data_IF_689185022172
#
_entry.id   IF_689185022172
#
_cell.length_a   1.000
_cell.length_b   1.000
_cell.length_c   1.000
_cell.angle_alpha   90.00
_cell.angle_beta   90.00
_cell.angle_gamma   90.00
#
_symmetry.space_group_name_H-M   'P 1'
#
loop_
_entity.id
_entity.type
_entity.pdbx_description
1 polymer ?
#
# COMPACT_ATOMS: atom_id res chain seq x y z
N UNK A 1 4.83 -10.84 -12.88
CA UNK A 1 6.34 -11.18 -11.99
C UNK A 1 6.16 -10.95 -11.16
N UNK A 2 5.68 -11.64 -10.53
CA UNK A 2 6.01 -11.33 -8.97
C UNK A 2 6.62 -12.50 -8.17
N UNK A 3 6.08 -13.91 -8.82
CA UNK A 3 6.27 -15.07 -8.27
C UNK A 3 7.95 -15.95 -8.11
N UNK A 4 8.96 -14.80 -8.71
CA UNK A 4 9.95 -15.36 -8.45
C UNK A 4 10.70 -15.28 -7.34
N UNK A 5 10.24 -14.36 -6.49
CA UNK A 5 10.98 -14.68 -4.69
C UNK A 5 11.04 -15.62 -3.93
N UNK A 6 9.90 -16.60 -4.18
CA UNK A 6 9.22 -17.72 -3.24
C UNK A 6 9.67 -19.02 -3.39
N UNK A 7 10.87 -19.12 -4.16
CA UNK A 7 10.79 -21.09 -4.09
C UNK A 7 11.53 -21.91 -3.08
N UNK A 8 11.99 -20.91 -2.14
CA UNK A 8 13.06 -21.83 -1.05
C UNK A 8 12.56 -22.14 0.77
N UNK A 9 11.03 -21.57 0.56
CA UNK A 9 10.48 -21.84 2.20
C UNK A 9 9.69 -22.78 1.71
N UNK A 10 9.52 -24.41 3.11
CA UNK A 10 9.02 -25.22 3.20
C UNK A 10 7.69 -24.80 4.12
N UNK A 11 7.50 -24.07 4.53
CA UNK A 11 6.35 -23.30 5.07
C UNK A 11 6.11 -22.49 3.83
N UNK A 12 4.90 -22.00 3.32
CA UNK A 12 4.38 -21.26 2.30
C UNK A 12 4.27 -19.53 2.63
N UNK A 13 3.96 -19.14 2.13
CA UNK A 13 3.91 -17.49 2.83
C UNK A 13 2.96 -17.04 3.56
N UNK A 14 3.34 -16.67 4.88
CA UNK A 14 2.66 -16.47 6.23
C UNK A 14 1.99 -15.03 5.82
N UNK A 15 0.49 -15.23 5.71
CA UNK A 15 -0.13 -13.65 5.35
C UNK A 15 -0.58 -13.22 7.33
N UNK A 16 -0.23 -12.29 6.92
CA UNK A 16 -0.83 -11.87 8.59
C UNK A 16 -1.17 -10.28 8.20
N UNK A 17 -2.86 -10.38 8.70
CA UNK A 17 -3.36 -9.06 8.79
C UNK A 17 -3.42 -7.89 10.10
N UNK A 18 -3.82 -7.20 9.85
CA UNK A 18 -3.11 -5.61 10.83
C UNK A 18 -4.62 -4.80 10.26
N UNK A 19 -4.39 -3.26 11.57
CA UNK A 19 -5.25 -2.22 11.08
C UNK A 19 -4.65 -1.74 9.67
N UNK A 20 -3.78 -1.53 9.06
CA UNK A 20 -3.38 -0.95 7.74
C UNK A 20 -3.46 -1.94 6.46
N UNK A 21 -3.12 -3.13 7.23
CA UNK A 21 -3.65 -4.06 5.70
C UNK A 21 -3.18 -5.72 6.09
N UNK A 22 -3.20 -5.94 4.55
CA UNK A 22 -3.06 -7.93 4.51
C UNK A 22 -1.45 -7.74 3.82
N UNK A 23 -0.23 -8.24 4.54
CA UNK A 23 1.18 -8.61 4.46
C UNK A 23 2.13 -10.04 4.54
N UNK A 24 2.15 -9.62 3.56
CA UNK A 24 3.30 -11.19 3.20
C UNK A 24 4.51 -11.01 3.89
N UNK A 25 4.81 -11.66 4.60
CA UNK A 25 5.82 -12.00 5.60
C UNK A 25 7.24 -12.74 5.13
N UNK A 26 7.93 -11.73 4.15
CA UNK A 26 8.65 -12.20 3.42
C UNK A 26 10.02 -12.75 4.03
N UNK A 27 10.64 -14.18 3.95
CA UNK A 27 11.46 -14.61 4.50
C UNK A 27 12.64 -15.43 3.31
N UNK A 28 13.75 -14.83 3.76
CA UNK A 28 15.22 -15.15 2.64
C UNK A 28 15.16 -14.42 1.32
N UNK A 29 14.59 -13.29 1.20
CA UNK A 29 15.09 -12.36 0.62
C UNK A 29 16.41 -11.06 1.08
N UNK A 30 17.41 -11.98 0.88
CA UNK A 30 18.56 -11.15 1.33
C UNK A 30 18.63 -9.56 1.45
N UNK A 31 18.58 -8.71 0.21
CA UNK A 31 18.24 -7.37 -0.14
C UNK A 31 17.26 -6.70 0.28
N UNK A 32 15.86 -7.07 0.26
CA UNK A 32 14.74 -6.84 1.37
C UNK A 32 15.08 -6.56 3.16
N UNK A 33 15.14 -8.04 3.33
CA UNK A 33 15.44 -7.90 4.72
C UNK A 33 16.91 -6.90 5.25
N UNK A 34 17.92 -7.01 4.41
CA UNK A 34 18.73 -5.97 4.80
C UNK A 34 18.43 -4.39 4.46
N UNK A 35 17.66 -4.31 3.88
CA UNK A 35 16.94 -2.48 3.29
C UNK A 35 16.39 -2.88 4.78
N UNK A 36 15.36 -3.32 5.02
CA UNK A 36 14.69 -3.49 6.56
C UNK A 36 15.18 -3.29 7.74
N UNK A 37 16.77 -3.66 7.93
CA UNK A 37 17.15 -3.52 8.42
C UNK A 37 18.14 -2.08 8.89
N UNK A 38 18.15 -1.50 7.36
CA UNK A 38 18.79 -0.57 7.77
C UNK A 38 17.64 1.00 7.68
N UNK A 39 16.24 0.44 7.64
CA UNK A 39 15.22 1.26 7.80
C UNK A 39 15.09 1.23 9.23
N UNK A 40 15.47 0.15 10.03
CA UNK A 40 14.85 0.10 11.49
C UNK A 40 16.02 0.55 12.19
N UNK A 41 17.43 0.48 11.44
CA UNK A 41 18.30 1.61 12.38
C UNK A 41 18.43 2.99 12.06
N UNK A 42 17.89 3.46 11.07
CA UNK A 42 17.49 4.62 11.19
C UNK A 42 16.12 5.36 12.02
N UNK A 43 15.24 4.32 11.76
CA UNK A 43 14.34 4.72 13.30
C UNK A 43 14.71 4.80 15.00
N UNK A 44 15.65 4.24 15.10
CA UNK A 44 16.51 4.38 16.35
C UNK A 44 17.15 5.41 16.75
N UNK A 45 17.79 6.00 15.26
CA UNK A 45 18.75 6.98 15.20
C UNK A 45 17.58 8.64 15.13
N UNK A 46 16.40 8.10 15.22
CA UNK A 46 15.17 8.79 15.49
C UNK A 46 14.83 9.26 16.69
N UNK A 47 14.94 8.27 17.38
CA UNK A 47 14.76 7.59 18.99
C UNK A 47 12.71 7.34 19.00
N UNK A 48 12.45 7.03 17.78
CA UNK A 48 11.76 6.48 17.65
C UNK A 48 11.63 4.79 18.35
N UNK A 49 11.47 4.41 19.51
CA UNK A 49 11.68 3.41 19.85
C UNK A 49 10.67 2.05 19.79
N UNK A 50 9.43 2.18 19.06
CA UNK A 50 8.56 1.69 18.51
C UNK A 50 7.66 1.98 17.34
N UNK A 51 8.39 2.18 16.39
CA UNK A 51 8.16 2.34 15.42
C UNK A 51 8.50 1.22 14.53
N UNK A 52 7.12 0.78 13.72
CA UNK A 52 6.77 -0.23 13.00
C UNK A 52 6.55 -0.07 11.44
N UNK A 53 7.85 -0.47 10.75
CA UNK A 53 8.12 -0.92 9.31
C UNK A 53 7.33 -1.51 8.44
N UNK A 54 6.79 -0.98 7.20
CA UNK A 54 5.64 -1.62 6.53
C UNK A 54 6.39 -1.50 5.09
N UNK A 55 6.68 -2.35 4.68
CA UNK A 55 7.07 -1.90 3.12
C UNK A 55 5.91 -2.42 2.09
N UNK A 56 5.99 -1.37 1.68
CA UNK A 56 4.65 -0.91 0.81
C UNK A 56 4.78 -1.71 -0.74
N UNK A 57 5.82 -1.38 -1.31
CA UNK A 57 6.90 -1.77 -2.69
C UNK A 57 8.21 -1.87 -2.34
N UNK A 58 8.52 -3.03 -2.86
CA UNK A 58 9.99 -3.29 -3.07
C UNK A 58 10.49 -3.42 -4.14
N UNK A 59 10.91 -2.78 -5.31
CA UNK A 59 11.20 -3.55 -6.60
C UNK A 59 12.60 -3.18 -7.12
N UNK A 60 13.49 -4.19 -7.43
CA UNK A 60 14.79 -4.38 -8.27
C UNK A 60 15.09 -4.08 -9.52
N UNK A 61 15.50 -2.48 -10.44
CA UNK A 61 16.21 -2.71 -11.61
C UNK A 61 16.10 -3.95 -12.49
N UNK A 62 15.55 -3.89 -13.49
CA UNK A 62 16.40 -5.43 -14.61
C UNK A 62 17.26 -4.42 -15.26
N UNK A 63 17.32 -3.27 -15.20
CA UNK A 63 18.59 -3.00 -16.46
C UNK A 63 19.60 -1.82 -15.25
N UNK A 64 19.71 -1.66 -14.48
CA UNK A 64 20.65 -0.99 -13.38
C UNK A 64 20.97 -2.36 -12.60
N UNK A 65 21.97 -2.51 -12.25
CA UNK A 65 22.61 -3.65 -10.98
C UNK A 65 22.23 -3.22 -9.40
N UNK A 66 21.87 -3.55 -8.89
CA UNK A 66 21.25 -3.11 -7.18
C UNK A 66 20.71 -1.97 -7.03
N UNK A 67 20.39 -1.71 -8.14
CA UNK A 67 19.28 0.17 -7.97
C UNK A 67 17.75 -1.06 -7.38
N UNK A 68 17.43 -0.53 -6.93
CA UNK A 68 15.84 -0.47 -5.92
C UNK A 68 15.48 0.51 -5.57
N UNK A 69 14.38 0.50 -5.98
CA UNK A 69 13.12 1.23 -5.40
C UNK A 69 11.81 0.85 -4.45
N UNK A 70 12.21 1.82 -3.29
CA UNK A 70 10.89 1.47 -1.92
C UNK A 70 10.47 2.59 -2.11
N UNK A 71 8.75 2.14 -1.29
CA UNK A 71 8.00 2.88 -0.81
C UNK A 71 7.84 2.29 0.45
N UNK A 72 7.28 2.64 1.44
CA UNK A 72 7.43 2.54 2.82
C UNK A 72 6.50 3.10 3.86
N UNK A 73 5.84 3.00 4.84
CA UNK A 73 5.36 3.53 5.64
C UNK A 73 6.02 3.10 7.07
N UNK A 74 6.38 3.91 8.16
CA UNK A 74 6.48 3.81 9.66
C UNK A 74 4.89 4.42 10.14
N UNK A 75 4.41 3.52 11.39
CA UNK A 75 4.07 3.98 12.21
C UNK A 75 4.98 4.74 13.53
N UNK A 76 4.56 5.91 13.74
CA UNK A 76 5.37 6.51 15.10
C UNK A 76 4.30 7.23 16.44
N UNK A 77 4.21 6.34 17.62
CA UNK A 77 3.82 7.03 18.91
C UNK A 77 3.96 8.53 18.94
N UNK A 78 5.83 8.95 18.55
CA UNK A 78 6.28 10.23 19.13
C UNK A 78 5.93 10.98 17.66
N UNK A 79 5.71 12.34 18.10
CA UNK A 79 5.77 13.17 16.55
C UNK A 79 7.66 13.36 16.51
N UNK A 80 7.43 12.62 14.80
CA UNK A 80 9.16 12.81 14.52
C UNK A 80 8.50 14.09 13.63
N UNK A 81 10.02 14.56 13.16
CA UNK A 81 10.48 15.77 12.36
C UNK A 81 10.78 14.80 11.50
N UNK A 82 10.08 15.59 9.94
CA UNK A 82 10.28 14.67 8.42
C UNK A 82 12.24 14.82 8.26
N UNK A 83 12.41 16.34 8.46
CA UNK A 83 13.96 16.40 8.66
C UNK A 83 14.80 15.23 8.80
N UNK A 84 14.69 15.30 10.45
CA UNK A 84 15.42 14.31 10.83
C UNK A 84 15.35 12.87 10.39
N UNK A 85 14.36 12.20 10.52
CA UNK A 85 14.03 11.27 9.19
C UNK A 85 15.02 10.74 8.25
N UNK A 86 14.51 12.12 7.69
CA UNK A 86 15.40 11.99 5.99
C UNK A 86 16.98 11.96 6.45
N UNK A 87 17.44 13.02 7.24
CA UNK A 87 18.74 12.71 7.46
C UNK A 87 19.12 11.45 8.05
N UNK A 88 18.08 11.00 9.01
CA UNK A 88 18.86 9.45 9.83
C UNK A 88 18.53 8.60 8.69
N UNK A 89 17.42 8.16 7.94
CA UNK A 89 18.09 7.67 6.56
C UNK A 89 19.27 7.63 5.62
N UNK A 90 19.84 9.26 5.02
CA UNK A 90 20.88 9.09 4.47
C UNK A 90 22.28 8.80 4.97
N UNK A 91 22.36 9.30 6.71
CA UNK A 91 23.10 8.72 7.01
C UNK A 91 23.73 7.39 7.41
N UNK A 92 22.21 6.32 7.39
CA UNK A 92 22.85 4.88 7.91
C UNK A 92 22.61 4.47 5.93
N UNK A 93 22.02 4.76 4.91
CA UNK A 93 21.94 4.21 3.84
C UNK A 93 23.09 4.74 2.88
N UNK A 94 23.83 5.78 3.20
CA UNK A 94 25.44 6.63 2.76
C UNK A 94 26.71 5.54 2.75
N UNK A 95 26.47 4.57 4.04
CA UNK A 95 27.51 3.69 4.50
C UNK A 95 27.61 2.09 3.62
N UNK A 96 26.62 2.03 3.05
CA UNK A 96 26.12 1.08 2.11
C UNK A 96 26.19 1.00 0.59
N UNK A 97 25.99 2.07 0.03
CA UNK A 97 25.10 2.42 -1.30
C UNK A 97 25.06 3.53 -1.20
N UNK A 98 24.17 4.38 -2.27
CA UNK A 98 23.60 5.45 -2.59
C UNK A 98 22.50 5.70 -2.48
N UNK A 99 21.93 6.95 -2.17
CA UNK A 99 20.30 7.16 -1.57
C UNK A 99 20.00 8.35 -2.40
N UNK A 100 19.12 7.70 -3.46
CA UNK A 100 18.20 9.12 -4.24
C UNK A 100 17.98 10.18 -3.40
N UNK A 101 16.64 10.83 -4.12
CA UNK A 101 16.00 11.41 -3.59
C UNK A 101 15.09 10.97 -2.61
N UNK A 102 14.98 11.64 -1.28
CA UNK A 102 13.73 10.63 -0.20
C UNK A 102 12.91 11.89 -0.52
N UNK A 103 11.74 11.63 -0.73
CA UNK A 103 10.01 11.89 -0.36
C UNK A 103 10.16 11.42 0.41
N UNK A 104 9.74 12.39 1.44
CA UNK A 104 8.49 11.98 2.64
C UNK A 104 7.26 12.67 3.18
N UNK A 105 6.01 12.21 3.37
CA UNK A 105 4.18 12.91 3.49
C UNK A 105 4.05 12.37 4.51
N UNK A 106 3.60 13.04 5.39
CA UNK A 106 3.47 12.78 7.08
C UNK A 106 1.62 12.98 6.89
N UNK A 107 1.38 12.08 7.59
CA UNK A 107 -0.17 11.64 8.09
C UNK A 107 -0.26 11.39 9.80
N UNK A 108 -1.33 12.98 10.14
CA UNK A 108 -1.52 12.72 10.95
C UNK A 108 -2.75 12.24 11.40
N UNK A 109 -3.40 11.07 12.38
CA UNK A 109 -4.93 10.55 12.28
C UNK A 109 -5.02 10.83 13.69
N UNK A 110 -5.74 11.65 14.42
CA UNK A 110 -5.68 11.32 15.43
C UNK A 110 -4.88 11.38 16.45
N UNK A 111 -4.03 10.57 17.62
CA UNK A 111 -2.88 10.43 18.22
C UNK A 111 -1.87 9.57 17.58
N UNK A 112 -2.24 9.41 16.34
CA UNK A 112 -1.15 8.44 15.42
C UNK A 112 -0.47 9.58 14.33
N UNK A 113 0.16 9.18 14.54
CA UNK A 113 1.24 9.72 13.50
C UNK A 113 2.38 8.79 12.39
N UNK A 114 1.88 9.08 10.88
CA UNK A 114 1.96 7.72 10.09
C UNK A 114 2.51 8.52 9.20
N UNK A 115 4.30 7.94 9.08
CA UNK A 115 4.81 8.92 7.93
C UNK A 115 5.46 8.09 6.79
N UNK A 116 4.88 8.32 5.66
CA UNK A 116 5.43 7.28 4.04
C UNK A 116 6.47 7.84 3.80
N UNK A 117 7.47 7.14 2.92
CA UNK A 117 8.67 7.43 2.34
C UNK A 117 8.81 7.20 1.28
N UNK A 118 9.21 7.31 0.28
CA UNK A 118 9.35 6.91 -1.15
C UNK A 118 11.34 7.47 -1.57
N UNK A 119 12.26 6.35 -1.61
CA UNK A 119 13.61 6.41 -2.15
C UNK A 119 13.99 5.52 -3.36
N UNK A 120 14.58 5.65 -4.41
CA UNK A 120 15.62 5.00 -4.82
C UNK A 120 16.93 4.82 -3.97
N UNK A 121 17.14 3.84 -4.39
CA UNK A 121 18.49 3.00 -3.95
C UNK A 121 19.62 2.39 -4.62
N UNK A 122 21.17 2.75 -4.53
CA UNK A 122 22.14 1.79 -5.40
C UNK A 122 22.59 1.13 -3.98
N UNK A 123 22.67 -0.18 -3.91
CA UNK A 123 23.77 -0.96 -2.90
C UNK A 123 24.84 -1.51 -3.70
N UNK A 124 25.69 -0.87 -2.70
CA UNK A 124 27.37 -0.89 -3.16
C UNK A 124 27.73 -2.75 -2.35
N UNK A 125 27.30 -2.55 -1.34
CA UNK A 125 27.20 -3.96 -0.33
C UNK A 125 26.36 -4.36 0.74
N UNK A 126 25.69 -5.56 0.34
CA UNK A 126 24.97 -6.10 1.02
C UNK A 126 25.37 -7.13 2.35
N UNK A 127 24.92 -6.87 3.54
CA UNK A 127 25.09 -7.86 4.25
C UNK A 127 24.32 -9.21 4.29
N UNK A 128 24.30 -9.88 5.16
CA UNK A 128 23.85 -11.18 5.59
C UNK A 128 22.46 -10.90 6.73
N UNK A 129 21.26 -10.39 6.36
CA UNK A 129 19.74 -10.33 7.02
C UNK A 129 19.19 -11.19 6.79
N UNK A 130 18.94 -11.77 7.74
CA UNK A 130 17.69 -12.51 7.57
C UNK A 130 16.22 -12.66 8.44
N UNK A 131 15.93 -11.00 9.00
CA UNK A 131 14.69 -10.88 9.22
C UNK A 131 13.27 -10.59 8.20
N UNK A 132 12.23 -11.47 9.30
CA UNK A 132 10.99 -11.96 7.96
C UNK A 132 10.50 -10.20 7.75
N UNK A 133 10.24 -9.82 6.94
CA UNK A 133 10.08 -8.17 6.51
C UNK A 133 8.21 -8.41 5.86
N UNK A 134 7.69 -7.60 6.29
CA UNK A 134 6.27 -7.30 6.01
C UNK A 134 5.75 -6.44 4.69
N UNK A 135 5.73 -7.26 3.45
CA UNK A 135 5.47 -6.51 2.60
C UNK A 135 3.78 -6.22 2.00
N UNK A 136 3.48 -5.57 1.65
CA UNK A 136 1.97 -5.08 1.70
C UNK A 136 1.59 -5.96 0.40
N UNK A 137 0.52 -6.77 1.08
CA UNK A 137 -0.31 -7.49 -0.15
C UNK A 137 -1.74 -6.58 -0.77
N UNK A 138 -1.54 -6.23 -2.09
CA UNK A 138 -2.39 -4.96 -1.89
C UNK A 138 -3.98 -5.94 -2.88
N UNK A 139 -5.15 -5.10 -2.50
CA UNK A 139 -5.97 -6.16 -3.02
C UNK A 139 -6.05 -6.87 -4.26
N UNK A 140 -6.84 -7.19 -4.79
CA UNK A 140 -6.73 -8.16 -5.93
C UNK A 140 -7.12 -7.00 -7.08
N UNK A 141 -6.06 -7.04 -7.98
CA UNK A 141 -6.26 -6.13 -9.51
C UNK A 141 -5.53 -4.52 -8.85
N UNK A 142 -5.06 -4.45 -7.65
CA UNK A 142 -4.29 -3.19 -7.05
C UNK A 142 -2.75 -3.41 -7.35
N UNK A 143 -2.05 -2.61 -8.04
CA UNK A 143 -0.58 -2.93 -8.16
C UNK A 143 0.02 -1.73 -6.87
N UNK A 144 0.77 -2.60 -6.38
CA UNK A 144 1.86 -1.74 -5.26
C UNK A 144 2.71 -0.67 -5.85
N UNK A 145 3.13 -0.56 -7.47
CA UNK A 145 3.73 0.73 -8.27
C UNK A 145 2.79 1.66 -8.47
N UNK A 146 1.55 1.55 -8.48
CA UNK A 146 0.19 2.67 -8.78
C UNK A 146 0.14 3.37 -7.16
N UNK A 147 0.46 2.67 -6.31
CA UNK A 147 0.82 3.85 -5.05
C UNK A 147 1.43 5.41 -4.86
N UNK A 148 1.03 5.92 -4.36
CA UNK A 148 -0.48 6.67 -3.88
C UNK A 148 -1.76 6.63 -4.66
N UNK A 149 -2.53 6.23 -4.74
CA UNK A 149 -3.77 6.23 -5.63
C UNK A 149 -4.65 6.76 -5.41
N UNK A 150 -5.71 7.50 -6.42
CA UNK A 150 -6.82 8.25 -5.83
C UNK A 150 -8.04 7.74 -5.68
N UNK A 151 -8.42 8.33 -5.06
CA UNK A 151 -9.82 7.31 -4.35
C UNK A 151 -10.56 6.26 -5.79
N UNK A 152 -11.02 7.07 -7.08
CA UNK A 152 -11.29 6.95 -8.49
C UNK A 152 -9.92 6.11 -8.86
N UNK A 153 -9.07 6.01 -8.98
CA UNK A 153 -7.89 5.26 -9.49
C UNK A 153 -7.71 3.84 -8.53
N UNK A 154 -7.98 3.68 -7.11
CA UNK A 154 -8.28 2.61 -6.58
C UNK A 154 -9.62 1.83 -6.92
N UNK A 155 -10.43 2.20 -7.10
CA UNK A 155 -11.75 1.76 -7.47
C UNK A 155 -11.36 1.09 -9.12
N UNK A 156 -10.76 1.97 -9.88
CA UNK A 156 -10.70 1.28 -11.24
C UNK A 156 -10.17 0.25 -11.48
N UNK A 157 -8.90 0.39 -10.23
CA UNK A 157 -7.72 -0.40 -10.28
C UNK A 157 -8.37 -1.93 -9.82
N UNK A 158 -9.47 -2.12 -8.84
CA UNK A 158 -9.87 -3.03 -8.57
C UNK A 158 -11.48 -4.00 -9.47
N UNK A 159 -11.72 -2.65 -10.12
CA UNK A 159 -12.82 -3.17 -10.93
C UNK A 159 -11.80 -3.81 -12.76
N UNK A 160 -10.42 -3.18 -12.68
CA UNK A 160 -9.91 -4.28 -13.71
C UNK A 160 -9.75 -3.48 -14.98
N UNK A 161 -10.21 -2.11 -14.93
CA UNK A 161 -10.41 -1.31 -16.00
C UNK A 161 -8.73 -0.65 -16.56
N UNK A 162 -7.30 -0.87 -15.95
CA UNK A 162 -6.46 -0.66 -16.38
C UNK A 162 -5.98 -0.81 -17.67
N UNK A 163 -5.81 -0.11 -18.63
CA UNK A 163 -5.81 0.24 -19.97
C UNK A 163 -6.61 0.56 -20.63
N UNK A 164 -7.68 0.59 -20.32
CA UNK A 164 -8.93 1.08 -20.72
C UNK A 164 -9.49 2.23 -20.60
N UNK A 165 -10.59 3.03 -21.40
CA UNK A 165 -11.56 3.74 -20.81
C UNK A 165 -11.84 3.52 -19.12
N UNK A 166 -11.50 4.61 -17.88
CA UNK A 166 -11.75 4.30 -16.87
C UNK A 166 -13.18 4.89 -16.31
N UNK A 167 -13.82 4.16 -15.28
CA UNK A 167 -15.02 4.21 -14.90
C UNK A 167 -15.05 5.55 -14.07
N UNK A 168 -16.03 6.14 -14.39
CA UNK A 168 -16.41 7.28 -13.42
C UNK A 168 -16.14 6.66 -12.29
N UNK A 169 -16.50 7.63 -11.35
CA UNK A 169 -16.10 7.21 -9.62
C UNK A 169 -16.72 7.99 -9.34
N UNK A 170 -17.67 7.50 -8.02
CA UNK A 170 -18.52 8.76 -7.37
C UNK A 170 -18.43 7.99 -6.09
N UNK A 171 -17.89 8.38 -4.78
CA UNK A 171 -17.88 7.44 -3.68
C UNK A 171 -18.07 8.42 -2.41
N UNK A 172 -19.24 8.08 -1.98
CA UNK A 172 -19.69 8.78 -0.44
C UNK A 172 -18.86 7.95 0.74
N UNK A 173 -18.21 8.44 1.51
CA UNK A 173 -17.13 7.98 2.61
C UNK A 173 -17.15 8.98 4.05
N UNK A 174 -18.29 9.82 4.23
CA UNK A 174 -18.92 10.35 5.04
C UNK A 174 -19.34 9.90 6.30
N UNK A 175 -19.71 8.20 6.39
CA UNK A 175 -20.11 7.61 6.86
C UNK A 175 -18.43 6.96 7.68
N UNK A 176 -18.31 6.83 8.90
CA UNK A 176 -16.85 5.78 8.85
C UNK A 176 -16.77 4.42 9.07
N UNK A 177 -18.32 3.72 8.59
CA UNK A 177 -18.55 2.35 8.55
C UNK A 177 -19.47 2.11 7.68
N UNK A 178 -19.94 3.14 7.06
CA UNK A 178 -20.81 2.76 5.80
C UNK A 178 -20.21 3.80 4.43
N UNK A 179 -19.13 2.68 3.50
CA UNK A 179 -19.40 3.34 2.32
C UNK A 179 -20.17 3.40 0.72
N UNK A 180 -20.59 3.89 -0.02
CA UNK A 180 -21.20 3.85 -1.37
C UNK A 180 -20.37 4.28 -2.52
N UNK A 181 -20.15 3.31 -3.47
CA UNK A 181 -19.30 3.79 -4.55
C UNK A 181 -20.30 3.61 -5.62
N UNK A 182 -20.44 4.40 -6.36
CA UNK A 182 -21.42 4.26 -7.56
C UNK A 182 -19.86 4.38 -8.68
N UNK A 183 -19.85 3.09 -9.50
CA UNK A 183 -18.84 2.81 -10.70
C UNK A 183 -19.92 2.94 -12.28
N UNK A 184 -19.32 4.20 -13.01
CA UNK A 184 -20.36 4.33 -14.12
C UNK A 184 -19.54 3.62 -15.55
N UNK A 185 -19.57 2.87 -16.54
CA UNK A 185 -18.22 2.12 -17.41
C UNK A 185 -19.15 1.83 -18.69
N UNK A 186 -18.52 3.07 -19.52
CA UNK A 186 -19.38 2.93 -20.80
C UNK A 186 -18.21 1.56 -21.57
N UNK A 187 -19.34 0.48 -22.32
CA UNK A 187 -18.71 -0.68 -22.67
C UNK A 187 -17.97 -1.35 -22.75
N UNK A 188 -18.12 -1.62 -21.10
CA UNK A 188 -17.20 -2.57 -20.50
C UNK A 188 -18.00 -3.86 -19.27
N UNK A 189 -17.50 -4.73 -19.95
CA UNK A 189 -18.47 -5.59 -18.37
C UNK A 189 -16.85 -5.70 -17.73
N UNK A 190 -17.50 -5.20 -16.25
CA UNK A 190 -17.01 -5.69 -15.39
C UNK A 190 -16.74 -6.44 -14.61
N UNK A 191 -15.90 -7.62 -14.31
CA UNK A 191 -15.78 -8.92 -13.68
C UNK A 191 -16.26 -8.60 -11.99
N UNK A 192 -17.61 -8.99 -11.53
CA UNK A 192 -18.12 -9.06 -10.00
C UNK A 192 -17.74 -9.56 -9.46
N UNK A 193 -16.80 -10.74 -9.64
CA UNK A 193 -16.89 -11.91 -8.73
C UNK A 193 -14.92 -11.39 -8.32
N UNK A 194 -14.56 -11.00 -9.03
CA UNK A 194 -12.89 -10.22 -8.91
C UNK A 194 -12.96 -9.22 -8.31
N UNK A 195 -13.95 -8.02 -8.64
CA UNK A 195 -14.45 -6.96 -7.87
C UNK A 195 -14.80 -7.26 -6.64
N UNK A 196 -16.09 -8.06 -5.98
CA UNK A 196 -15.87 -8.51 -4.78
C UNK A 196 -14.64 -9.28 -4.28
N UNK A 197 -14.17 -9.96 -4.44
CA UNK A 197 -12.59 -10.45 -3.95
C UNK A 197 -11.74 -8.98 -3.53
N UNK A 198 -11.55 -8.39 -4.31
CA UNK A 198 -10.78 -6.91 -4.23
C UNK A 198 -11.60 -6.33 -3.15
N UNK A 199 -12.87 -5.87 -3.25
CA UNK A 199 -13.76 -5.10 -2.18
C UNK A 199 -13.80 -5.77 -0.43
N UNK A 200 -13.51 -7.74 -0.31
CA UNK A 200 -13.99 -8.38 0.64
C UNK A 200 -11.97 -7.75 1.78
N UNK A 201 -11.24 -7.38 0.88
CA UNK A 201 -9.93 -6.33 1.41
C UNK A 201 -10.32 -5.54 2.68
N UNK A 202 -11.43 -5.06 2.32
CA UNK A 202 -11.49 -3.75 3.54
C UNK A 202 -12.88 -4.07 4.24
N UNK A 203 -13.71 -5.45 4.38
CA UNK A 203 -14.17 -6.04 5.24
C UNK A 203 -13.81 -7.29 6.25
N UNK A 204 -14.98 -7.75 7.30
CA UNK A 204 -14.67 -8.49 8.08
C UNK A 204 -14.83 -9.87 7.35
N UNK A 205 -16.29 -9.63 6.27
CA UNK A 205 -17.12 -11.06 6.02
C UNK A 205 -18.01 -10.42 4.68
N UNK A 206 -18.53 -11.08 3.88
CA UNK A 206 -19.14 -11.00 2.77
C UNK A 206 -20.71 -10.55 2.80
N UNK A 207 -21.24 -10.74 4.01
CA UNK A 207 -22.65 -9.90 4.04
C UNK A 207 -22.75 -8.68 3.95
N UNK A 208 -21.46 -8.06 4.24
CA UNK A 208 -21.04 -6.60 4.46
C UNK A 208 -20.89 -5.95 3.15
N UNK A 209 -20.89 -6.70 2.01
CA UNK A 209 -20.63 -5.98 0.93
C UNK A 209 -22.37 -6.27 0.26
N UNK A 210 -22.70 -5.63 -1.03
CA UNK A 210 -23.74 -4.95 -1.55
C UNK A 210 -23.31 -4.51 -2.88
N UNK A 211 -23.54 -5.33 -3.55
CA UNK A 211 -23.56 -5.44 -5.31
C UNK A 211 -25.07 -4.94 -6.10
N UNK A 212 -25.01 -3.98 -6.86
CA UNK A 212 -26.70 -4.07 -7.86
C UNK A 212 -25.80 -3.34 -8.88
N UNK A 213 -26.12 -4.32 -9.72
CA UNK A 213 -25.56 -3.79 -11.54
C UNK A 213 -26.66 -3.52 -12.39
N UNK A 214 -26.88 -1.87 -12.37
CA UNK A 214 -27.86 -1.45 -13.36
C UNK A 214 -27.21 -1.29 -14.89
N UNK A 215 -27.66 -1.89 -16.11
CA UNK A 215 -27.25 -1.64 -17.23
C UNK A 215 -28.46 -0.67 -18.22
N UNK A 216 -27.44 0.61 -18.39
CA UNK A 216 -28.76 1.66 -19.14
C UNK A 216 -28.77 1.64 -20.66
N UNK A 217 -29.00 2.13 -21.12
CA UNK A 217 -29.74 1.78 -22.83
C UNK A 217 -28.66 2.95 -22.90
N UNK A 218 -27.90 2.27 -24.21
CA UNK A 218 -26.69 3.27 -24.56
C UNK A 218 -25.09 2.58 -24.50
N UNK A 219 -25.20 0.95 -23.61
CA UNK A 219 -23.82 0.43 -23.10
C UNK A 219 -23.09 0.88 -22.27
N UNK A 220 -23.81 1.86 -21.09
CA UNK A 220 -23.02 2.05 -19.82
C UNK A 220 -23.58 0.83 -18.49
N UNK A 221 -22.36 0.41 -18.20
CA UNK A 221 -23.15 -0.46 -16.78
C UNK A 221 -22.93 0.31 -15.63
N UNK A 222 -23.42 0.54 -14.78
CA UNK A 222 -23.65 1.50 -13.52
C UNK A 222 -23.46 0.05 -12.39
N UNK A 223 -22.17 0.08 -11.90
CA UNK A 223 -22.52 -0.37 -10.63
C UNK A 223 -22.62 0.15 -9.34
N UNK A 224 -23.47 -0.47 -7.84
CA UNK A 224 -23.64 0.44 -6.85
C UNK A 224 -22.84 -0.93 -6.06
N UNK A 225 -22.31 0.36 -5.32
CA UNK A 225 -21.30 -0.68 -4.38
C UNK A 225 -21.96 -0.57 -2.76
N UNK A 226 -22.25 -0.78 -2.16
CA UNK A 226 -22.58 -0.66 -1.05
C UNK A 226 -21.48 -1.69 0.19
N UNK A 227 -20.68 -0.93 1.01
CA UNK A 227 -19.95 -1.45 1.61
C UNK A 227 -20.05 -1.14 3.52
N UNK A 228 -20.73 -2.32 4.05
CA UNK A 228 -21.10 -2.08 5.79
C UNK A 228 -19.96 -2.23 6.76
N UNK A 229 -19.37 -1.95 7.53
CA UNK A 229 -18.32 -2.35 8.77
C UNK A 229 -17.22 -2.20 7.95
N UNK A 230 -16.87 -0.79 7.00
CA UNK A 230 -16.07 -0.45 6.37
C UNK A 230 -14.29 -0.35 7.08
N UNK A 231 -13.02 -1.00 6.63
CA UNK A 231 -11.84 -1.02 7.99
C UNK A 231 -11.31 0.63 6.62
N UNK A 232 -11.41 1.66 7.16
CA UNK A 232 -11.17 2.86 6.41
C UNK A 232 -9.65 3.14 6.33
N UNK A 233 -9.06 2.33 7.80
CA UNK A 233 -7.60 2.51 7.86
C UNK A 233 -6.94 1.62 7.46
N UNK A 234 -7.53 0.14 6.71
CA UNK A 234 -6.61 -0.46 5.35
C UNK A 234 -6.48 0.69 4.19
N UNK A 235 -7.11 1.72 3.40
CA UNK A 235 -6.98 2.01 3.00
C UNK A 235 -5.62 3.11 3.05
N UNK A 236 -4.95 3.44 4.19
CA UNK A 236 -3.80 4.81 4.23
C UNK A 236 -3.06 3.85 3.86
N UNK A 237 -2.04 2.67 3.73
CA UNK A 237 -1.43 2.69 2.67
C UNK A 237 -1.26 2.81 1.12
N UNK A 238 -2.54 2.75 1.12
CA UNK A 238 -3.13 2.53 -0.43
C UNK A 238 -3.10 4.26 -0.59
N UNK A 239 -3.81 5.24 -0.33
CA UNK A 239 -4.40 6.56 -0.72
C UNK A 239 -3.42 7.29 0.18
N UNK A 240 -2.38 7.40 0.97
CA UNK A 240 -1.89 8.71 1.56
C UNK A 240 -1.72 9.85 1.50
N UNK A 241 -0.74 9.85 0.20
CA UNK A 241 -1.75 11.80 -0.40
C UNK A 241 -2.97 12.26 -0.65
N UNK A 242 -3.91 11.31 -1.04
CA UNK A 242 -4.78 11.60 -0.96
C UNK A 242 -6.04 11.21 0.07
N UNK A 243 -6.08 10.79 1.28
CA UNK A 243 -6.24 9.99 2.40
C UNK A 243 -6.56 11.20 3.14
N UNK A 244 -6.42 12.51 3.43
CA UNK A 244 -7.22 13.59 3.96
C UNK A 244 -8.34 13.95 3.15
N UNK A 245 -7.89 14.35 1.85
CA UNK A 245 -8.99 14.66 0.78
C UNK A 245 -10.19 13.76 0.86
N UNK A 246 -9.94 12.42 1.21
CA UNK A 246 -10.78 11.48 1.11
C UNK A 246 -11.57 11.13 3.01
N UNK A 247 -10.62 12.05 3.52
CA UNK A 247 -11.43 11.30 5.29
C UNK A 247 -11.27 12.89 6.05
N UNK A 248 -11.71 13.32 6.12
CA UNK A 248 -11.20 14.78 6.88
C UNK A 248 -11.32 14.59 8.40
N UNK A 249 -12.09 13.42 8.94
CA UNK A 249 -12.54 13.75 10.67
C UNK A 249 -11.76 12.36 10.84
N UNK A 250 -11.76 12.73 12.38
CA UNK A 250 -11.94 11.37 13.52
C UNK A 250 -13.15 11.46 13.92
#
# INVERSE_FOLDING_TARGET
MFWRFFRDSSDGPSVIRDRYGEWMLVKGNKELSFVADLLDKSLSKVKAKRGEVYVLQFTKDELVPNLFSIKGMVQFRENVIEANFQEALKKVFDDVGHLGEIKTVRLRLCNELVMFFYFNLVLKRTKKARAGVKLLLPPLGVSVSGIPYTLGGLFNAMAGSEGREPCIVEADLSDSRLVKVLLACRKFSVDSFRLKEALLYFLEGDDDLRLSRRTGDGGTTELEITLLNFKRDMMIPLLWDNYLSTYSSC
#
